data_IF_545044734178
#
_entry.id   IF_545044734178
#
_cell.length_a   1.000
_cell.length_b   1.000
_cell.length_c   1.000
_cell.angle_alpha   90.00
_cell.angle_beta   90.00
_cell.angle_gamma   90.00
#
_symmetry.space_group_name_H-M   'P 1'
#
loop_
_entity.id
_entity.type
_entity.pdbx_description
1 polymer ?
#
# COMPACT_ATOMS: atom_id res chain seq x y z
N UNK A 1 7.28 -10.71 -0.76
CA UNK A 1 6.16 -10.59 0.24
C UNK A 1 5.01 -10.15 -0.21
N UNK A 2 3.73 -10.65 -0.22
CA UNK A 2 2.48 -9.87 -0.70
C UNK A 2 1.84 -9.74 0.52
N UNK A 3 1.29 -8.18 0.88
CA UNK A 3 0.68 -7.68 1.61
C UNK A 3 -0.66 -7.34 1.81
N UNK A 4 -1.36 -7.50 2.48
CA UNK A 4 -2.81 -6.80 2.32
C UNK A 4 -2.86 -6.26 3.74
N UNK A 5 -3.40 -4.73 3.09
CA UNK A 5 -3.73 -3.42 4.19
C UNK A 5 -5.86 -3.38 4.39
N UNK A 6 -5.98 -3.08 4.90
CA UNK A 6 -7.13 -3.15 5.18
C UNK A 6 -7.88 -1.78 5.68
N UNK A 7 -8.39 -0.73 4.80
CA UNK A 7 -8.15 0.56 5.05
C UNK A 7 -8.54 1.63 3.99
N UNK A 8 -8.41 2.66 4.30
CA UNK A 8 -8.50 3.51 2.96
C UNK A 8 -8.45 5.12 3.69
N UNK A 9 -7.83 5.39 4.79
CA UNK A 9 -7.96 6.56 5.29
C UNK A 9 -6.21 6.97 5.20
N UNK A 10 -5.52 8.26 5.47
CA UNK A 10 -4.44 8.62 5.50
C UNK A 10 -3.43 7.86 6.18
N UNK A 11 -3.49 7.33 7.39
CA UNK A 11 -3.28 6.61 8.05
C UNK A 11 -2.35 5.29 7.66
N UNK A 12 -3.49 4.26 6.68
CA UNK A 12 -3.26 3.23 6.19
C UNK A 12 -2.82 3.59 4.92
N UNK A 13 -2.97 4.77 4.05
CA UNK A 13 -1.99 5.13 2.61
C UNK A 13 -0.53 5.43 3.19
N UNK A 14 -0.29 5.78 4.56
CA UNK A 14 1.06 5.92 4.75
C UNK A 14 1.72 4.93 5.27
N UNK A 15 0.92 3.87 5.89
CA UNK A 15 1.52 2.52 5.77
C UNK A 15 1.91 1.85 4.68
N UNK A 16 1.15 1.98 3.50
CA UNK A 16 1.27 0.93 2.74
C UNK A 16 2.61 1.77 1.19
N UNK A 17 2.64 3.27 1.95
CA UNK A 17 4.07 3.99 1.56
C UNK A 17 5.05 3.28 2.10
N UNK A 18 4.64 3.03 3.22
CA UNK A 18 6.39 2.85 4.11
C UNK A 18 6.83 1.49 3.56
N UNK A 19 5.62 0.70 3.80
CA UNK A 19 5.60 -0.87 3.19
C UNK A 19 6.47 -0.84 2.13
N UNK A 20 5.74 0.12 0.89
CA UNK A 20 6.49 -0.43 -0.27
C UNK A 20 7.80 -0.15 -0.27
N UNK A 21 8.46 0.70 0.62
CA UNK A 21 10.04 1.05 0.27
C UNK A 21 11.18 -0.47 0.66
N UNK A 22 10.30 -1.32 1.32
CA UNK A 22 10.51 -2.70 1.72
C UNK A 22 11.44 -3.34 0.82
N UNK A 23 12.38 -3.82 0.21
CA UNK A 23 13.11 -4.12 -0.73
C UNK A 23 12.16 -5.85 -0.53
N UNK A 24 11.82 -6.11 0.55
CA UNK A 24 11.06 -7.96 0.52
C UNK A 24 9.71 -8.02 0.43
N UNK A 25 8.89 -6.80 -0.07
CA UNK A 25 7.63 -6.65 -0.25
C UNK A 25 7.50 -6.35 -1.71
N UNK A 26 7.11 -7.15 -2.44
CA UNK A 26 6.89 -7.72 -3.98
C UNK A 26 5.37 -6.59 -4.32
N UNK A 27 4.80 -6.88 -3.50
CA UNK A 27 3.27 -6.01 -3.43
C UNK A 27 1.98 -6.20 -2.70
N UNK A 28 1.71 -4.76 -2.77
CA UNK A 28 0.73 -4.46 -1.43
C UNK A 28 -0.72 -3.92 -2.38
N UNK A 29 -1.68 -4.92 -1.72
CA UNK A 29 -3.13 -5.38 -1.84
C UNK A 29 -3.57 -4.38 -0.60
N UNK A 30 -4.50 -3.03 -0.75
CA UNK A 30 -5.18 -2.41 -0.37
C UNK A 30 -6.51 -2.14 -0.49
N UNK A 31 -7.75 -3.35 0.71
CA UNK A 31 -8.89 -2.87 0.53
C UNK A 31 -9.91 -1.74 1.44
N UNK A 32 -10.67 -0.94 1.26
CA UNK A 32 -11.18 -0.38 -0.24
C UNK A 32 -10.08 0.65 -0.65
N UNK A 33 -9.09 1.13 0.05
CA UNK A 33 -7.73 2.03 -0.62
C UNK A 33 -8.28 3.12 -0.71
N UNK A 34 -7.47 3.82 -1.14
CA UNK A 34 -7.95 5.22 -1.66
C UNK A 34 -7.01 5.51 -3.18
N UNK A 35 -7.63 6.40 -4.19
CA UNK A 35 -6.78 6.63 -5.56
C UNK A 35 -5.37 6.92 -5.05
N UNK A 36 -5.24 7.79 -4.10
CA UNK A 36 -3.54 8.32 -3.92
C UNK A 36 -2.31 7.15 -3.09
N UNK A 37 -3.00 5.69 -2.65
CA UNK A 37 -1.95 4.98 -2.71
C UNK A 37 -1.61 4.60 -3.72
N UNK A 38 -2.39 3.99 -4.73
CA UNK A 38 -1.59 3.22 -6.20
C UNK A 38 -0.69 4.13 -6.55
N UNK A 39 -1.23 5.67 -6.59
CA UNK A 39 -0.18 6.70 -7.22
C UNK A 39 1.20 7.15 -6.44
N UNK A 40 1.19 6.45 -5.24
CA UNK A 40 2.38 6.70 -4.39
C UNK A 40 3.88 5.15 -4.92
N UNK A 41 3.20 4.34 -5.18
CA UNK A 41 3.78 3.29 -6.16
C UNK A 41 3.16 2.40 -6.53
N UNK A 42 3.97 1.57 -7.60
CA UNK A 42 3.49 0.77 -8.57
C UNK A 42 3.24 -0.80 -7.64
N UNK A 43 3.98 -0.85 -6.63
CA UNK A 43 3.39 -1.79 -5.25
C UNK A 43 2.26 -2.23 -4.93
N UNK A 44 1.42 -0.97 -4.90
CA UNK A 44 0.18 -0.71 -4.55
C UNK A 44 -0.89 -1.12 -5.73
N UNK A 45 -1.57 -1.94 -5.21
CA UNK A 45 -3.05 -2.70 -5.76
C UNK A 45 -4.09 -1.97 -5.06
#
# INVERSE_FOLDING_TARGET
>A
MKILVLGSGGREHALCWRLSQDPSCAMIYAWPGNPGMALDSSKIR
#
